data_IF_537852053072
#
_entry.id   IF_537852053072
#
_cell.length_a   1.000
_cell.length_b   1.000
_cell.length_c   1.000
_cell.angle_alpha   90.00
_cell.angle_beta   90.00
_cell.angle_gamma   90.00
#
_symmetry.space_group_name_H-M   'P 1'
#
loop_
_entity.id
_entity.type
_entity.pdbx_description
1 polymer ?
#
# COMPACT_ATOMS: atom_id res chain seq x y z
N UNK A 1 9.96 25.04 1.73
CA UNK A 1 9.97 24.26 2.61
C UNK A 1 8.00 24.17 1.68
N UNK A 2 7.44 23.75 1.49
CA UNK A 2 5.96 24.01 1.31
C UNK A 2 5.19 23.93 2.30
N UNK A 3 4.58 24.97 2.98
CA UNK A 3 3.66 25.09 4.32
C UNK A 3 2.25 24.11 3.74
N UNK A 4 2.13 23.43 4.73
CA UNK A 4 0.76 22.94 4.88
C UNK A 4 -0.20 23.83 5.29
N UNK A 5 -1.32 24.15 4.26
CA UNK A 5 -2.19 25.43 4.75
C UNK A 5 -3.09 24.92 5.90
N UNK A 6 -3.31 25.97 6.65
CA UNK A 6 -4.43 24.88 8.29
C UNK A 6 -5.58 24.53 7.30
N UNK A 7 -5.66 23.65 7.84
CA UNK A 7 -6.82 22.58 7.20
C UNK A 7 -8.49 23.48 8.04
N UNK A 8 -9.08 23.72 7.15
CA UNK A 8 -10.35 24.32 7.95
C UNK A 8 -11.27 23.32 7.98
N UNK A 9 -12.02 22.82 8.72
CA UNK A 9 -13.03 21.85 8.97
C UNK A 9 -14.10 22.08 7.57
N UNK A 10 -14.35 20.93 6.39
CA UNK A 10 -14.94 21.17 5.58
C UNK A 10 -15.78 20.20 5.22
N UNK A 11 -17.21 19.90 5.91
CA UNK A 11 -18.16 19.29 6.10
C UNK A 11 -19.04 19.43 4.79
N UNK A 12 -19.13 17.82 4.23
CA UNK A 12 -19.52 17.76 3.16
C UNK A 12 -18.79 17.56 1.92
N UNK A 13 -17.76 18.66 1.55
CA UNK A 13 -16.33 18.57 0.42
C UNK A 13 -15.33 17.57 0.63
N UNK A 14 -15.35 16.76 -0.50
CA UNK A 14 -13.54 15.86 -0.35
C UNK A 14 -12.80 16.91 -0.02
N UNK A 15 -12.05 16.22 1.20
CA UNK A 15 -10.61 16.85 1.49
C UNK A 15 -9.47 16.44 0.88
N UNK A 16 -8.53 17.26 0.36
CA UNK A 16 -7.44 17.38 -0.59
C UNK A 16 -6.82 16.35 -0.03
N UNK A 17 -5.57 15.23 -0.58
CA UNK A 17 -4.70 14.18 0.03
C UNK A 17 -3.28 14.93 -0.33
N UNK A 18 -2.64 15.63 0.72
CA UNK A 18 -1.63 16.47 0.38
C UNK A 18 -0.55 15.10 0.92
N UNK A 19 -0.86 14.58 1.85
CA UNK A 19 -0.09 13.28 1.90
C UNK A 19 0.30 12.32 0.84
N UNK A 20 -0.50 11.86 0.24
CA UNK A 20 -0.52 10.92 -0.88
C UNK A 20 0.18 11.98 -2.08
N UNK A 21 -0.18 12.83 -2.72
CA UNK A 21 0.80 13.96 -3.09
C UNK A 21 2.55 13.60 -2.99
N UNK A 22 2.58 13.90 -1.61
CA UNK A 22 4.12 14.06 -1.20
C UNK A 22 4.91 12.44 -1.16
N UNK A 23 4.01 11.66 -0.80
CA UNK A 23 4.06 9.79 -1.13
C UNK A 23 4.83 9.92 -2.11
N UNK A 24 4.07 9.78 -3.32
CA UNK A 24 4.11 9.98 -4.62
C UNK A 24 5.44 10.62 -5.40
N UNK A 25 5.75 11.82 -4.98
CA UNK A 25 6.86 12.87 -5.17
C UNK A 25 8.40 12.14 -4.47
N UNK A 26 7.98 11.62 -3.20
CA UNK A 26 8.95 10.95 -2.42
C UNK A 26 9.67 9.65 -3.41
N UNK A 27 8.83 8.69 -3.34
CA UNK A 27 9.00 7.35 -4.02
C UNK A 27 9.95 7.71 -5.13
N UNK A 28 9.43 8.57 -6.16
CA UNK A 28 9.34 8.78 -7.51
C UNK A 28 11.02 9.12 -7.96
N UNK A 29 11.86 9.90 -6.49
CA UNK A 29 13.15 10.07 -6.55
C UNK A 29 14.04 8.60 -6.97
N UNK A 30 13.34 7.55 -5.99
CA UNK A 30 14.17 6.55 -6.06
C UNK A 30 13.67 5.37 -7.60
N UNK A 31 12.65 6.08 -7.78
CA UNK A 31 11.92 4.56 -8.95
C UNK A 31 12.83 4.70 -9.89
N UNK A 32 13.49 4.49 -11.07
CA UNK A 32 14.35 5.00 -12.13
C UNK A 32 13.74 3.67 -12.88
N UNK A 33 13.59 4.12 -14.44
CA UNK A 33 12.92 3.31 -15.26
C UNK A 33 14.08 2.27 -16.37
N UNK A 34 14.84 2.09 -15.43
CA UNK A 34 15.79 1.06 -15.71
C UNK A 34 15.58 -0.42 -15.05
N UNK A 35 15.07 -0.10 -13.44
CA UNK A 35 15.39 -1.11 -12.81
C UNK A 35 14.42 -2.20 -13.02
N UNK A 36 14.17 -3.46 -12.74
CA UNK A 36 13.50 -4.09 -12.66
C UNK A 36 12.36 -3.99 -12.09
N UNK A 37 11.26 -4.61 -13.21
CA UNK A 37 9.63 -4.73 -12.13
C UNK A 37 9.64 -5.13 -10.67
N UNK A 38 10.26 -6.13 -10.71
CA UNK A 38 10.31 -6.74 -9.11
C UNK A 38 10.94 -6.05 -7.97
N UNK A 39 11.87 -5.35 -8.77
CA UNK A 39 12.80 -4.21 -7.41
C UNK A 39 12.38 -2.74 -7.75
N UNK A 40 11.46 -2.54 -8.09
CA UNK A 40 10.37 -1.67 -8.36
C UNK A 40 9.35 -1.92 -7.43
N UNK A 41 8.43 -2.73 -7.67
CA UNK A 41 7.22 -3.76 -6.83
C UNK A 41 7.91 -3.56 -5.39
N UNK A 42 9.05 -4.25 -5.04
CA UNK A 42 9.70 -4.10 -3.46
C UNK A 42 9.80 -2.89 -2.91
N UNK A 43 10.57 -2.13 -3.72
CA UNK A 43 11.08 -1.07 -3.29
C UNK A 43 9.33 -0.06 -2.92
N UNK A 44 8.46 -0.55 -3.43
CA UNK A 44 7.27 0.14 -3.74
C UNK A 44 6.43 -0.72 -2.46
N UNK A 45 6.39 -1.63 -2.45
CA UNK A 45 5.87 -2.28 -1.08
C UNK A 45 6.36 -2.12 0.63
N UNK A 46 8.04 -2.47 0.63
CA UNK A 46 8.73 -1.29 1.54
C UNK A 46 8.12 0.19 2.16
N UNK A 47 8.21 0.44 0.82
CA UNK A 47 7.69 1.86 1.09
C UNK A 47 6.35 1.98 1.71
N UNK A 48 5.42 1.73 1.11
CA UNK A 48 3.99 1.84 2.04
C UNK A 48 4.12 1.34 3.20
N UNK A 49 5.13 0.15 3.09
CA UNK A 49 4.98 -0.62 4.78
C UNK A 49 5.31 0.24 5.61
N UNK A 50 6.32 1.58 5.46
CA UNK A 50 7.02 2.42 6.23
C UNK A 50 6.51 3.58 6.65
N UNK A 51 5.31 3.78 5.62
CA UNK A 51 4.02 4.88 5.43
C UNK A 51 2.98 4.24 6.33
N UNK A 52 2.35 2.87 6.91
CA UNK A 52 1.58 2.09 6.98
C UNK A 52 2.10 1.28 8.36
N UNK A 53 2.81 1.37 8.85
CA UNK A 53 3.25 0.24 10.01
C UNK A 53 2.55 1.12 11.51
N UNK A 54 2.08 2.07 11.15
CA UNK A 54 1.86 2.66 12.70
C UNK A 54 3.13 3.10 13.21
N UNK A 55 2.55 3.20 14.71
CA UNK A 55 4.00 3.45 15.64
C UNK A 55 4.55 2.45 16.39
N UNK A 56 6.22 2.61 16.21
CA UNK A 56 6.69 1.19 16.61
C UNK A 56 6.62 1.75 18.08
N UNK A 57 7.02 0.65 19.10
CA UNK A 57 6.96 0.30 20.13
C UNK A 57 8.56 1.12 20.82
N UNK A 58 9.24 1.01 22.14
CA UNK A 58 10.47 1.52 22.66
C UNK A 58 11.09 0.85 21.76
N UNK A 59 10.80 -0.32 21.66
CA UNK A 59 12.33 -1.65 20.35
C UNK A 59 12.21 -1.01 19.32
N UNK A 60 11.46 -0.09 18.59
CA UNK A 60 11.31 0.09 17.02
C UNK A 60 10.70 -0.60 16.78
N UNK A 61 9.61 -1.82 17.57
CA UNK A 61 8.90 -3.38 16.87
C UNK A 61 7.80 -2.41 16.38
N UNK A 62 7.03 -2.31 14.84
CA UNK A 62 5.73 -2.02 15.02
C UNK A 62 5.18 -2.27 15.94
N UNK A 63 3.78 -1.40 16.41
CA UNK A 63 2.33 -1.86 17.00
C UNK A 63 1.32 -2.54 16.34
N UNK A 64 1.99 -2.99 15.10
CA UNK A 64 1.10 -3.45 14.08
C UNK A 64 0.01 -4.57 14.84
N UNK A 65 -1.06 -5.06 14.64
CA UNK A 65 -1.86 -6.12 15.45
C UNK A 65 -3.22 -5.58 16.27
N UNK A 66 -2.91 -4.31 16.91
CA UNK A 66 -4.84 -3.64 17.30
C UNK A 66 -5.30 -3.10 16.34
N UNK A 67 -6.17 -4.20 16.13
CA UNK A 67 -7.83 -3.71 14.68
C UNK A 67 -8.29 -1.90 15.76
N UNK A 68 -8.20 -2.52 17.39
CA UNK A 68 -8.76 -1.39 17.87
C UNK A 68 -8.14 -0.29 18.07
N UNK A 69 -6.78 -0.41 18.25
CA UNK A 69 -6.03 1.17 17.64
C UNK A 69 -6.09 1.50 16.44
N UNK A 70 -6.14 0.62 15.34
CA UNK A 70 -6.50 1.41 13.87
C UNK A 70 -7.76 1.93 13.83
N UNK A 71 -8.89 1.45 14.69
CA UNK A 71 -9.92 2.02 14.53
C UNK A 71 -10.42 3.03 15.44
N UNK A 72 -9.42 3.48 16.86
CA UNK A 72 -9.20 4.60 16.96
C UNK A 72 -8.40 5.92 16.33
N UNK A 73 -7.44 5.59 15.50
CA UNK A 73 -6.92 6.09 14.51
C UNK A 73 -7.84 6.47 13.32
N UNK A 74 -8.59 5.65 12.67
CA UNK A 74 -9.54 6.06 11.95
C UNK A 74 -11.09 6.91 12.28
N UNK A 75 -10.83 7.27 13.66
CA UNK A 75 -11.91 7.54 14.35
C UNK A 75 -11.57 9.28 14.72
N UNK A 76 -10.02 9.09 14.95
CA UNK A 76 -9.34 10.23 15.37
C UNK A 76 -9.42 11.16 13.87
N UNK A 77 -9.22 11.01 12.98
CA UNK A 77 -8.78 11.50 11.67
C UNK A 77 -10.49 11.36 11.15
N UNK A 78 -11.40 11.12 11.61
CA UNK A 78 -12.84 11.33 11.10
C UNK A 78 -13.31 12.61 11.58
N UNK A 79 -13.14 12.27 12.66
CA UNK A 79 -13.54 13.80 14.00
C UNK A 79 -12.50 15.04 13.40
N UNK A 80 -11.20 14.83 13.26
CA UNK A 80 -10.51 15.95 12.81
C UNK A 80 -10.91 16.30 11.28
N UNK A 81 -11.17 15.75 10.51
CA UNK A 81 -11.55 16.30 8.99
C UNK A 81 -13.03 16.43 9.10
N UNK A 82 -14.47 16.14 9.96
CA UNK A 82 -15.71 16.29 10.15
C UNK A 82 -16.41 15.78 8.61
N UNK A 83 -15.73 14.35 7.92
CA UNK A 83 -16.02 13.24 7.27
C UNK A 83 -15.45 12.13 7.66
N UNK A 84 -16.97 11.13 6.71
CA UNK A 84 -16.28 9.72 7.08
C UNK A 84 -15.75 8.93 5.82
N UNK A 85 -15.22 9.99 4.83
CA UNK A 85 -14.36 10.32 3.64
C UNK A 85 -13.12 10.44 3.72
N UNK A 86 -12.38 9.43 4.25
CA UNK A 86 -11.13 9.48 4.46
C UNK A 86 -9.74 9.30 3.64
N UNK A 87 -9.24 10.46 3.54
CA UNK A 87 -8.04 10.03 2.07
C UNK A 87 -7.00 9.23 2.57
N UNK A 88 -6.48 8.29 1.90
CA UNK A 88 -5.80 6.88 2.20
C UNK A 88 -4.23 7.72 2.56
N UNK A 89 -3.66 8.79 2.18
CA UNK A 89 -2.66 9.47 2.52
C UNK A 89 -2.63 9.75 3.86
N UNK A 90 -4.00 10.40 4.90
CA UNK A 90 -4.10 10.54 6.00
C UNK A 90 -3.37 9.32 7.18
N UNK A 91 -3.77 7.93 6.73
CA UNK A 91 -3.78 7.15 7.48
C UNK A 91 -1.70 6.94 7.99
N UNK A 92 -2.07 6.04 9.51
CA UNK A 92 -0.29 6.13 9.33
C UNK A 92 -0.24 4.44 9.80
N UNK A 93 -1.61 4.00 10.07
CA UNK A 93 -1.88 2.25 9.95
C UNK A 93 -2.97 1.42 9.17
N UNK A 94 -2.02 0.32 8.50
CA UNK A 94 -2.89 -0.13 8.22
C UNK A 94 -2.61 -1.86 8.24
N UNK A 95 -3.94 -2.54 7.66
CA UNK A 95 -4.08 -4.08 7.12
C UNK A 95 -3.56 -4.17 5.92
N UNK A 96 -4.07 -5.32 5.04
CA UNK A 96 -4.27 -6.25 3.82
C UNK A 96 -4.84 -4.69 2.67
N UNK A 97 -6.23 -3.90 3.67
CA UNK A 97 -7.20 -3.31 2.64
C UNK A 97 -6.33 -1.79 2.54
N UNK A 98 -5.85 -1.38 3.69
CA UNK A 98 -5.54 -0.41 3.71
C UNK A 98 -4.13 0.28 2.60
N UNK A 99 -3.02 -1.14 2.87
CA UNK A 99 -2.02 -1.12 2.72
C UNK A 99 -2.12 -1.69 1.00
N UNK A 100 -2.66 -2.35 0.30
CA UNK A 100 -2.96 -2.51 -0.98
C UNK A 100 -3.81 -1.72 -1.73
N UNK A 101 -4.58 -0.65 -1.13
CA UNK A 101 -4.94 0.35 -1.60
C UNK A 101 -4.03 1.34 -2.14
N UNK A 102 -3.06 1.64 -0.86
CA UNK A 102 -2.17 2.67 -1.11
C UNK A 102 -1.21 2.17 -1.92
N UNK A 103 -1.00 1.04 -2.13
CA UNK A 103 0.02 0.64 -2.92
C UNK A 103 -0.11 0.72 -4.19
N UNK A 104 -1.32 0.64 -4.43
CA UNK A 104 -2.05 0.53 -5.61
C UNK A 104 -2.06 2.39 -6.11
N UNK A 105 -2.97 2.90 -5.13
CA UNK A 105 -2.53 4.53 -5.82
C UNK A 105 -1.65 5.24 -6.10
N UNK A 106 -0.34 4.43 -5.44
CA UNK A 106 1.17 5.28 -5.95
C UNK A 106 1.71 4.60 -7.09
N UNK A 107 1.45 3.13 -7.21
CA UNK A 107 2.00 2.52 -8.00
C UNK A 107 1.62 3.04 -9.49
N UNK A 108 0.35 3.05 -9.58
CA UNK A 108 -0.29 3.70 -10.78
C UNK A 108 0.05 4.79 -11.44
N UNK A 109 0.73 5.37 -10.06
CA UNK A 109 1.82 7.30 -10.76
C UNK A 109 2.97 6.97 -10.95
N UNK A 110 3.33 5.95 -10.48
CA UNK A 110 4.77 5.51 -10.47
C UNK A 110 5.21 4.17 -11.28
N UNK A 111 4.05 4.39 -12.50
CA UNK A 111 4.16 3.42 -13.37
C UNK A 111 4.72 2.05 -13.02
N UNK A 112 4.08 1.30 -12.16
CA UNK A 112 4.00 -0.52 -11.35
C UNK A 112 2.85 -0.71 -12.07
N UNK A 113 2.67 -1.28 -12.82
CA UNK A 113 1.55 -2.17 -13.46
C UNK A 113 1.10 -2.88 -12.27
N UNK A 114 0.08 -2.88 -11.53
CA UNK A 114 -0.29 -3.57 -11.00
C UNK A 114 -2.34 -3.74 -10.42
N UNK A 115 -2.73 -5.12 -10.91
CA UNK A 115 -3.85 -4.90 -10.38
C UNK A 115 -4.25 -5.07 -9.13
N UNK A 116 -5.13 -4.20 -8.74
CA UNK A 116 -6.02 -4.68 -6.97
C UNK A 116 -7.18 -5.60 -6.66
N UNK A 117 -7.21 -6.47 -6.68
CA UNK A 117 -7.83 -7.59 -6.36
C UNK A 117 -8.78 -7.34 -4.95
N UNK A 118 -10.17 -7.41 -5.51
CA UNK A 118 -10.85 -7.89 -4.05
C UNK A 118 -10.96 -9.83 -3.69
N UNK A 119 -10.63 -9.92 -2.24
CA UNK A 119 -10.94 -11.22 -2.05
C UNK A 119 -12.49 -11.19 -1.26
N UNK A 120 -12.68 -11.98 -0.42
CA UNK A 120 -13.33 -12.61 0.83
C UNK A 120 -13.58 -11.16 1.71
N UNK A 121 -14.35 -10.74 2.60
CA UNK A 121 -14.17 -10.20 3.62
C UNK A 121 -13.30 -9.16 4.02
N UNK A 122 -13.34 -7.55 3.37
CA UNK A 122 -12.59 -6.55 3.42
C UNK A 122 -11.00 -7.24 2.92
N UNK A 123 -10.78 -8.33 2.31
CA UNK A 123 -9.57 -8.33 1.83
C UNK A 123 -9.41 -7.73 0.29
N UNK A 124 -7.95 -7.78 0.79
CA UNK A 124 -7.79 -6.76 -1.04
C UNK A 124 -6.21 -6.94 -1.10
N UNK A 125 -5.78 -7.30 -2.18
CA UNK A 125 -4.11 -7.18 -2.35
C UNK A 125 -3.99 -7.19 -4.05
N UNK A 126 -2.54 -6.59 -4.00
CA UNK A 126 -2.44 -6.22 -5.07
C UNK A 126 -1.62 -7.83 -6.27
N UNK A 127 -1.85 -7.70 -7.56
CA UNK A 127 -1.46 -8.85 -8.27
C UNK A 127 -0.39 -7.49 -9.62
N UNK A 128 1.02 -8.54 -9.89
CA UNK A 128 1.65 -7.89 -10.93
C UNK A 128 1.95 -8.77 -11.84
N UNK A 129 1.99 -8.65 -12.96
CA UNK A 129 2.77 -9.04 -14.18
C UNK A 129 4.01 -8.78 -14.39
N UNK A 130 4.44 -9.88 -14.17
CA UNK A 130 6.38 -10.12 -14.56
C UNK A 130 6.48 -10.68 -15.43
N UNK A 131 7.64 -10.33 -16.30
CA UNK A 131 8.29 -11.19 -17.32
C UNK A 131 9.18 -12.18 -17.11
N UNK A 132 9.34 -13.28 -17.04
CA UNK A 132 9.82 -14.62 -16.37
C UNK A 132 9.88 -15.62 -17.40
N UNK A 133 11.43 -16.38 -17.51
CA UNK A 133 11.96 -16.62 -18.43
C UNK A 133 13.14 -17.57 -18.28
N UNK A 134 13.33 -18.78 -18.74
CA UNK A 134 14.41 -19.19 -19.00
C UNK A 134 14.65 -19.99 -20.53
N UNK A 135 15.41 -19.77 -21.12
CA UNK A 135 16.09 -20.19 -22.19
C UNK A 135 15.12 -19.81 -23.98
N UNK A 136 15.38 -18.35 -23.49
CA UNK A 136 14.68 -17.54 -24.64
C UNK A 136 13.11 -17.77 -24.86
N UNK A 137 12.67 -18.09 -24.18
CA UNK A 137 10.96 -18.11 -23.81
C UNK A 137 10.42 -17.14 -22.54
N UNK A 138 10.03 -16.04 -23.18
CA UNK A 138 9.81 -15.20 -22.25
C UNK A 138 8.25 -15.74 -21.99
N UNK A 139 8.09 -15.20 -20.69
CA UNK A 139 6.81 -15.68 -20.53
C UNK A 139 5.96 -14.85 -19.19
N UNK A 140 4.95 -13.97 -19.89
CA UNK A 140 4.37 -13.21 -18.49
C UNK A 140 3.84 -13.93 -17.62
N UNK A 141 3.90 -13.72 -16.13
CA UNK A 141 3.82 -14.76 -14.84
C UNK A 141 2.90 -13.72 -13.89
N UNK A 142 1.85 -14.02 -13.12
CA UNK A 142 1.46 -13.24 -12.78
C UNK A 142 1.52 -13.38 -11.21
N UNK A 143 1.92 -12.67 -10.00
CA UNK A 143 2.42 -12.78 -8.88
C UNK A 143 1.89 -11.90 -8.09
N UNK A 144 0.95 -11.83 -6.97
CA UNK A 144 0.62 -11.57 -5.75
C UNK A 144 1.90 -10.49 -5.25
N UNK A 145 1.85 -9.93 -4.43
CA UNK A 145 2.69 -8.81 -3.86
C UNK A 145 2.62 -9.03 -2.11
N UNK A 146 3.35 -9.41 -1.70
CA UNK A 146 3.15 -9.45 -0.03
C UNK A 146 3.23 -8.20 0.67
N UNK A 147 2.37 -7.55 1.31
CA UNK A 147 2.17 -6.19 2.20
C UNK A 147 2.38 -6.80 4.05
N UNK A 148 2.15 -7.87 4.14
CA UNK A 148 1.68 -8.06 5.22
C UNK A 148 2.96 -9.08 6.15
N UNK A 149 3.22 -9.96 5.82
CA UNK A 149 4.51 -10.79 5.96
C UNK A 149 6.16 -10.83 5.82
N UNK A 150 5.95 -10.77 4.25
CA UNK A 150 7.23 -10.63 3.78
C UNK A 150 7.37 -9.91 2.72
N UNK A 151 7.91 -8.75 3.22
CA UNK A 151 6.95 -7.16 2.47
C UNK A 151 7.78 -7.42 1.51
N UNK A 152 7.04 -6.87 0.04
CA UNK A 152 7.93 -6.80 -1.52
C UNK A 152 8.27 -8.25 -2.13
N UNK A 153 7.50 -9.17 -1.29
CA UNK A 153 8.05 -10.44 -1.90
C UNK A 153 6.31 -11.01 -2.86
N UNK A 154 7.04 -11.45 -4.00
CA UNK A 154 6.24 -11.81 -5.16
C UNK A 154 5.79 -13.12 -4.96
N UNK A 155 4.47 -13.46 -4.77
CA UNK A 155 3.79 -14.88 -4.62
C UNK A 155 3.70 -15.38 -6.31
N UNK A 156 3.82 -16.45 -6.91
CA UNK A 156 3.50 -16.83 -7.84
C UNK A 156 1.65 -17.11 -7.73
N UNK A 157 0.74 -16.46 -8.37
CA UNK A 157 -0.63 -16.74 -8.41
C UNK A 157 -1.18 -18.21 -8.54
N UNK A 158 -1.71 -18.70 -7.64
CA UNK A 158 -2.11 -20.18 -7.25
C UNK A 158 -1.22 -21.10 -6.41
N UNK A 159 -0.17 -20.42 -5.72
CA UNK A 159 0.66 -20.83 -5.45
C UNK A 159 -0.14 -20.94 -3.64
N UNK A 160 0.26 -22.15 -3.42
CA UNK A 160 -0.07 -22.83 -1.79
C UNK A 160 0.45 -21.16 -1.00
N UNK A 161 1.17 -20.52 -1.00
CA UNK A 161 1.73 -19.09 -0.26
C UNK A 161 0.64 -17.86 -1.09
N UNK A 162 1.03 -17.88 -1.95
CA UNK A 162 -0.32 -17.11 -2.44
C UNK A 162 -1.91 -17.15 -1.78
N UNK A 163 -2.36 -18.40 -2.19
CA UNK A 163 -3.64 -18.96 -1.38
C UNK A 163 -4.02 -18.38 -0.70
N UNK A 164 -2.77 -18.55 0.87
CA UNK A 164 -2.84 -18.35 2.63
C UNK A 164 -2.74 -17.43 2.41
N UNK A 165 -1.70 -16.29 1.80
CA UNK A 165 -1.83 -14.65 1.89
C UNK A 165 -3.44 -14.19 1.59
N UNK A 166 -4.03 -14.71 0.19
CA UNK A 166 -5.26 -14.20 -0.35
C UNK A 166 -6.42 -15.01 0.48
N UNK A 167 -6.16 -15.77 1.77
CA UNK A 167 -7.58 -16.23 2.24
C UNK A 167 -8.54 -16.98 1.12
N UNK A 168 -8.11 -17.91 0.14
CA UNK A 168 -8.90 -19.11 -0.67
C UNK A 168 -8.85 -19.73 -0.41
N UNK A 169 -8.23 -20.43 0.52
CA UNK A 169 -7.98 -21.84 0.47
C UNK A 169 -7.98 -22.37 2.09
#
# INVERSE_FOLDING_TARGET
MLSVPPMTINFGSLTPDPYLARYIYHINKYLKNDMPIQHRVKMLAEYVDTLLSGPADEKGTPITHKLHTFQQHVQAIRYKLGTTLIPIGFLRMGFHFEKALLFKAIGDKVCVPSALVKGRHKLYWNEVAVLAGENNQTELKMYVVDLMRDIGTLLPVGSRKANKYCDIM
#
